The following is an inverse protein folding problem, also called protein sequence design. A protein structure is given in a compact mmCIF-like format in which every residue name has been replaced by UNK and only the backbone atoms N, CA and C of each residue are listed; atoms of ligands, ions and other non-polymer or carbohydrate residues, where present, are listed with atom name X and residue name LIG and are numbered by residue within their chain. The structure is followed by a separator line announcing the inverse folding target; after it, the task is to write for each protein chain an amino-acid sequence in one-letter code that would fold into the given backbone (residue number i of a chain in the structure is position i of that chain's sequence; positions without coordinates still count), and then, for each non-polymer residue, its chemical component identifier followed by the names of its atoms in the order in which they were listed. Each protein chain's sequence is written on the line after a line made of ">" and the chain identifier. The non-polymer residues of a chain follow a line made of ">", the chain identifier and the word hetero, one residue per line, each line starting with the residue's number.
data_IF_913697034163
#
_entry.id   IF_913697034163
#
_cell.length_a   1.000
_cell.length_b   1.000
_cell.length_c   1.000
_cell.angle_alpha   90.00
_cell.angle_beta   90.00
_cell.angle_gamma   90.00
#
_symmetry.space_group_name_H-M   'P 1'
#
loop_
_entity.id
_entity.type
_entity.pdbx_description
1 polymer ?
#
# COMPACT_ATOMS: atom_id res chain seq x y z
N UNK A 1 19.95 -36.04 11.92
CA UNK A 1 21.25 -35.75 12.21
C UNK A 1 21.27 -34.49 10.71
N UNK A 2 20.69 -33.82 10.73
CA UNK A 2 20.24 -32.68 9.31
C UNK A 2 21.90 -32.17 8.85
N UNK A 3 22.03 -31.83 7.36
CA UNK A 3 23.44 -31.44 6.84
C UNK A 3 23.22 -29.88 7.16
N UNK A 4 24.49 -28.63 7.24
CA UNK A 4 23.32 -27.24 7.59
C UNK A 4 24.30 -26.42 6.44
N UNK A 5 24.88 -27.43 4.90
CA UNK A 5 25.16 -26.21 4.53
C UNK A 5 24.65 -26.64 3.17
N UNK A 6 23.96 -26.22 2.29
CA UNK A 6 23.09 -26.35 1.22
C UNK A 6 23.43 -24.55 0.81
N UNK A 7 24.31 -24.88 -0.31
CA UNK A 7 24.50 -23.40 -0.88
C UNK A 7 23.70 -23.04 -1.90
N UNK A 8 22.41 -23.51 -2.04
CA UNK A 8 21.39 -23.14 -2.89
C UNK A 8 20.08 -22.46 -2.12
N UNK A 9 20.36 -22.76 -1.13
CA UNK A 9 19.32 -21.78 0.40
C UNK A 9 19.88 -20.37 -0.18
N UNK A 10 21.24 -19.88 0.32
CA UNK A 10 21.53 -18.82 0.27
C UNK A 10 20.95 -18.02 -0.94
N UNK A 11 21.67 -18.47 -1.78
CA UNK A 11 20.88 -18.14 -3.84
C UNK A 11 19.82 -17.79 -3.93
N UNK A 12 18.65 -18.10 -3.33
CA UNK A 12 17.09 -18.09 -3.21
C UNK A 12 16.81 -16.72 -2.63
N UNK A 13 17.67 -16.76 -1.38
CA UNK A 13 17.17 -15.95 0.08
C UNK A 13 17.80 -14.21 -0.93
N UNK A 14 18.89 -14.12 -1.45
CA UNK A 14 19.64 -13.31 -2.31
C UNK A 14 18.79 -12.69 -3.08
N UNK A 15 18.53 -13.05 -4.04
CA UNK A 15 17.20 -13.23 -5.42
C UNK A 15 15.87 -12.51 -4.54
N UNK A 16 15.43 -13.20 -3.64
CA UNK A 16 14.30 -12.30 -3.04
C UNK A 16 14.50 -10.76 -2.32
N UNK A 17 15.88 -10.94 -1.19
CA UNK A 17 15.95 -9.61 -1.07
C UNK A 17 16.41 -8.61 -1.80
N UNK A 18 16.78 -8.83 -2.85
CA UNK A 18 17.03 -7.99 -3.90
C UNK A 18 15.31 -7.32 -4.68
N UNK A 19 15.20 -8.52 -5.00
CA UNK A 19 13.70 -8.48 -5.69
C UNK A 19 12.85 -7.15 -5.06
N UNK A 20 12.94 -7.60 -3.63
CA UNK A 20 11.89 -6.66 -2.73
C UNK A 20 12.64 -5.58 -2.48
N UNK A 21 13.49 -5.43 -2.90
CA UNK A 21 14.53 -3.84 -2.79
C UNK A 21 14.34 -2.85 -4.00
N UNK A 22 14.07 -3.43 -5.44
CA UNK A 22 14.36 -2.91 -6.74
C UNK A 22 13.04 -2.92 -7.48
N UNK A 23 11.62 -3.52 -6.71
CA UNK A 23 10.32 -3.71 -6.92
C UNK A 23 9.96 -2.29 -6.28
N UNK A 24 9.15 -1.34 -6.90
CA UNK A 24 8.42 -0.37 -6.21
C UNK A 24 7.30 -0.98 -5.49
N UNK A 25 7.46 -0.24 -3.85
CA UNK A 25 6.53 -1.02 -3.29
C UNK A 25 4.92 -1.12 -4.00
N UNK A 26 4.36 -2.30 -3.91
CA UNK A 26 3.16 -2.22 -4.23
C UNK A 26 2.31 -1.40 -3.78
N UNK A 27 1.95 -0.80 -2.29
CA UNK A 27 1.22 0.04 -1.83
C UNK A 27 1.52 1.63 -2.28
N UNK A 28 2.96 1.89 -2.89
CA UNK A 28 3.38 3.09 -3.45
C UNK A 28 2.87 3.12 -4.73
N UNK A 29 2.80 2.16 -5.51
CA UNK A 29 2.10 2.25 -6.91
C UNK A 29 0.92 1.78 -6.80
N UNK A 30 -0.15 1.33 -6.14
CA UNK A 30 -1.57 1.73 -5.27
C UNK A 30 -1.95 3.42 -4.91
N UNK A 31 -0.92 3.88 -4.46
CA UNK A 31 -0.97 5.13 -4.42
C UNK A 31 -0.96 6.49 -5.31
N UNK A 32 -0.23 6.06 -6.26
CA UNK A 32 0.35 6.81 -7.25
C UNK A 32 -1.08 6.98 -8.19
N UNK A 33 -1.70 5.43 -8.30
CA UNK A 33 -2.68 5.36 -9.13
C UNK A 33 -3.90 6.51 -8.81
N UNK A 34 -4.13 6.20 -7.31
CA UNK A 34 -5.29 7.15 -6.89
C UNK A 34 -4.73 8.44 -7.20
N UNK A 35 -3.52 9.11 -6.44
CA UNK A 35 -3.54 10.46 -7.49
C UNK A 35 -3.47 11.03 -8.78
N UNK A 36 -3.06 9.72 -9.51
CA UNK A 36 -3.58 9.96 -10.78
C UNK A 36 -4.81 9.92 -11.12
N UNK A 37 -6.00 9.59 -10.43
CA UNK A 37 -7.18 9.73 -10.62
C UNK A 37 -7.56 11.20 -10.02
N UNK A 38 -7.35 11.73 -9.03
CA UNK A 38 -7.37 13.02 -8.46
C UNK A 38 -6.82 13.90 -9.62
N UNK A 39 -5.41 13.95 -10.62
CA UNK A 39 -5.55 14.52 -11.54
C UNK A 39 -6.46 14.57 -12.51
N UNK A 40 -6.91 14.17 -13.15
CA UNK A 40 -8.28 13.69 -13.94
C UNK A 40 -9.69 14.24 -13.41
N UNK A 41 -9.77 13.68 -12.22
CA UNK A 41 -10.82 14.68 -11.73
C UNK A 41 -10.64 16.15 -11.14
N UNK A 42 -9.64 16.44 -10.93
CA UNK A 42 -9.03 18.08 -11.16
C UNK A 42 -9.12 18.79 -12.36
N UNK A 43 -8.63 18.15 -13.20
CA UNK A 43 -8.66 18.45 -14.83
C UNK A 43 -10.39 18.37 -15.42
N UNK A 44 -11.38 17.60 -15.14
CA UNK A 44 -12.51 17.60 -15.05
C UNK A 44 -13.22 19.02 -14.72
N UNK A 45 -12.95 19.15 -13.49
CA UNK A 45 -13.34 20.47 -12.45
C UNK A 45 -12.76 21.63 -13.64
N UNK A 46 -11.72 21.79 -13.44
CA UNK A 46 -11.30 22.68 -14.44
C UNK A 46 -12.02 23.20 -16.08
N UNK A 47 -12.41 22.13 -16.69
CA UNK A 47 -13.00 22.09 -18.01
C UNK A 47 -14.38 21.83 -17.70
N UNK A 48 -15.02 21.62 -16.79
CA UNK A 48 -16.70 21.35 -16.42
C UNK A 48 -17.53 21.80 -17.58
N UNK A 49 -17.33 22.97 -17.79
CA UNK A 49 -18.23 24.00 -18.71
C UNK A 49 -18.13 23.36 -20.19
N UNK A 50 -17.11 22.59 -20.55
CA UNK A 50 -17.18 21.89 -21.91
C UNK A 50 -16.50 20.64 -22.24
N UNK A 51 -16.67 20.01 -20.95
CA UNK A 51 -16.41 18.41 -20.38
C UNK A 51 -17.70 17.91 -21.22
N UNK A 52 -17.78 16.72 -22.34
CA UNK A 52 -19.09 15.61 -22.62
C UNK A 52 -19.20 14.98 -21.14
N UNK A 53 -20.79 14.50 -21.46
CA UNK A 53 -21.18 13.41 -20.47
C UNK A 53 -19.97 12.61 -20.61
N UNK A 54 -19.73 11.54 -22.10
CA UNK A 54 -18.76 10.31 -22.20
C UNK A 54 -17.45 10.66 -21.41
N UNK A 55 -16.68 12.05 -21.29
CA UNK A 55 -15.65 12.19 -21.04
C UNK A 55 -15.65 12.11 -19.40
N UNK A 56 -16.51 12.83 -18.80
CA UNK A 56 -17.18 12.35 -17.04
C UNK A 56 -17.17 11.14 -16.65
N UNK A 57 -17.94 10.26 -17.25
CA UNK A 57 -18.29 8.79 -17.51
C UNK A 57 -16.73 7.68 -17.27
N UNK A 58 -16.40 8.65 -18.54
CA UNK A 58 -14.60 8.14 -18.45
C UNK A 58 -13.68 8.14 -17.16
N UNK A 59 -13.50 9.47 -16.80
CA UNK A 59 -12.97 9.82 -15.62
C UNK A 59 -13.51 9.16 -14.24
N UNK A 60 -15.16 9.01 -14.50
CA UNK A 60 -15.46 8.58 -13.06
C UNK A 60 -14.81 6.90 -12.78
N UNK A 61 -15.60 6.15 -14.60
CA UNK A 61 -15.39 4.73 -14.54
C UNK A 61 -13.58 4.34 -13.93
N UNK A 62 -12.12 5.21 -14.31
CA UNK A 62 -11.64 5.29 -14.38
C UNK A 62 -11.44 5.05 -12.62
N UNK A 63 -11.54 5.81 -11.98
CA UNK A 63 -11.88 5.74 -10.59
C UNK A 63 -12.76 4.86 -9.76
N UNK A 64 -13.75 4.14 -10.34
CA UNK A 64 -14.09 2.48 -10.61
C UNK A 64 -13.51 1.73 -10.38
N UNK A 65 -12.38 1.76 -11.54
CA UNK A 65 -11.58 0.27 -12.00
C UNK A 65 -10.51 0.10 -10.37
N UNK A 66 -10.08 1.35 -9.89
CA UNK A 66 -8.90 1.54 -8.99
C UNK A 66 -9.91 0.79 -8.12
N UNK A 67 -11.17 1.32 -7.57
CA UNK A 67 -11.99 0.37 -6.42
C UNK A 67 -12.10 -0.61 -6.61
N UNK A 68 -12.80 -1.27 -7.32
CA UNK A 68 -13.09 -2.91 -7.85
C UNK A 68 -12.17 -3.46 -7.29
N UNK A 69 -10.10 -2.77 -7.79
CA UNK A 69 -9.25 -3.78 -7.63
C UNK A 69 -8.91 -3.79 -5.92
N UNK A 70 -9.07 -2.35 -4.85
CA UNK A 70 -8.69 -2.60 -3.44
C UNK A 70 -10.20 -3.63 -2.99
N UNK A 71 -11.46 -3.59 -3.67
CA UNK A 71 -12.19 -4.33 -3.11
C UNK A 71 -12.49 -5.90 -3.14
N UNK A 72 -11.78 -5.78 -4.14
CA UNK A 72 -11.11 -7.39 -4.49
C UNK A 72 -10.10 -7.63 -3.55
N UNK A 73 -9.21 -7.57 -3.91
CA UNK A 73 -7.85 -7.20 -2.89
C UNK A 73 -8.11 -7.58 -1.21
N UNK A 74 -9.42 -6.41 -0.59
CA UNK A 74 -9.84 -6.51 0.63
C UNK A 74 -10.51 -7.99 0.63
N UNK A 75 -11.43 -8.66 -0.36
CA UNK A 75 -12.14 -9.65 0.24
C UNK A 75 -11.45 -10.99 -0.07
N UNK A 76 -10.73 -10.93 -0.94
CA UNK A 76 -9.44 -12.20 -1.34
C UNK A 76 -8.08 -12.34 -0.88
N UNK A 77 -7.89 -11.27 0.34
CA UNK A 77 -7.01 -11.58 1.25
C UNK A 77 -7.37 -11.78 2.98
N UNK A 78 -7.49 -12.92 2.74
CA UNK A 78 -7.76 -13.70 4.06
C UNK A 78 -6.91 -14.07 5.52
N UNK A 79 -5.35 -13.23 4.84
CA UNK A 79 -4.54 -13.47 5.61
C UNK A 79 -4.56 -13.26 7.30
N UNK A 80 -3.77 -13.85 8.37
CA UNK A 80 -3.87 -13.28 9.70
C UNK A 80 -3.57 -11.67 10.18
N UNK A 81 -2.89 -11.32 9.23
CA UNK A 81 -2.69 -10.58 9.48
C UNK A 81 -3.05 -8.69 9.22
N UNK A 82 -4.18 -9.50 8.25
CA UNK A 82 -5.38 -8.22 7.90
C UNK A 82 -6.70 -8.60 8.62
N UNK A 83 -6.84 -7.68 9.71
CA UNK A 83 -7.93 -7.57 10.57
C UNK A 83 -9.30 -7.44 9.86
N UNK A 84 -10.57 -8.06 10.09
CA UNK A 84 -11.53 -8.20 9.47
C UNK A 84 -12.63 -6.86 9.52
N UNK A 85 -12.31 -6.02 10.31
CA UNK A 85 -12.46 -4.24 10.28
C UNK A 85 -12.01 -3.44 9.09
N UNK A 86 -10.84 -3.66 9.02
CA UNK A 86 -10.32 -3.29 8.16
C UNK A 86 -10.63 -3.48 6.14
N UNK A 87 -10.86 -4.76 6.05
CA UNK A 87 -11.57 -5.20 5.26
C UNK A 87 -12.93 -4.44 5.06
N UNK A 88 -13.66 -5.00 6.26
CA UNK A 88 -15.09 -4.08 5.76
C UNK A 88 -15.60 -2.78 5.54
N UNK A 89 -14.33 -2.14 6.33
CA UNK A 89 -13.65 -0.76 5.81
C UNK A 89 -13.69 0.02 4.48
N UNK A 90 -12.90 -1.03 3.60
CA UNK A 90 -12.35 -0.97 2.32
C UNK A 90 -13.59 -1.19 1.84
N UNK A 91 -14.24 -1.97 1.49
CA UNK A 91 -15.36 -2.60 0.92
C UNK A 91 -16.59 -1.75 1.18
N UNK A 92 -17.11 -1.25 2.40
CA UNK A 92 -18.19 0.01 2.77
C UNK A 92 -17.54 1.36 2.04
N UNK A 93 -16.57 1.39 2.03
CA UNK A 93 -15.62 2.63 0.91
C UNK A 93 -16.16 2.87 -0.28
N UNK A 94 -15.35 1.17 -1.16
CA UNK A 94 -15.79 0.82 -2.35
C UNK A 94 -17.19 0.91 -2.73
N UNK A 95 -18.14 0.42 -1.95
CA UNK A 95 -19.48 0.95 -2.25
C UNK A 95 -20.00 2.61 -2.30
N UNK A 96 -20.00 3.16 -1.25
CA UNK A 96 -19.47 4.57 -0.95
C UNK A 96 -19.04 5.20 -2.58
N UNK A 97 -18.24 4.85 -3.45
CA UNK A 97 -17.43 5.53 -4.45
C UNK A 97 -18.29 5.14 -5.14
N UNK A 98 -18.72 4.17 -5.36
CA UNK A 98 -19.60 3.57 -6.70
C UNK A 98 -21.32 4.60 -6.80
N UNK A 99 -21.68 4.20 -5.66
CA UNK A 99 -22.88 5.06 -5.31
C UNK A 99 -22.69 6.27 -5.84
N UNK A 100 -21.62 6.88 -5.34
CA UNK A 100 -21.65 8.71 -5.89
C UNK A 100 -20.97 8.92 -6.83
N UNK A 101 -20.35 7.87 -7.37
CA UNK A 101 -20.14 8.20 -9.27
C UNK A 101 -21.58 8.02 -10.13
N UNK A 102 -22.11 7.09 -9.62
CA UNK A 102 -23.91 7.21 -10.50
C UNK A 102 -24.27 8.61 -9.68
N UNK A 103 -24.35 9.10 -8.90
CA UNK A 103 -25.15 9.97 -8.20
C UNK A 103 -24.62 11.12 -8.89
N UNK A 104 -22.83 11.52 -9.66
CA UNK A 104 -22.35 12.25 -10.20
C UNK A 104 -23.22 12.33 -11.80
N UNK A 105 -23.00 10.76 -12.25
CA UNK A 105 -23.79 10.74 -13.73
C UNK A 105 -25.08 10.97 -13.92
N UNK A 106 -26.09 10.90 -12.46
CA UNK A 106 -27.76 11.54 -12.93
C UNK A 106 -27.61 13.26 -11.78
N UNK A 107 -26.62 13.75 -11.58
CA UNK A 107 -26.77 15.16 -11.45
C UNK A 107 -25.62 15.25 -11.47
N UNK A 108 -24.74 16.17 -12.56
CA UNK A 108 -23.23 16.44 -12.67
C UNK A 108 -23.06 17.62 -11.85
N UNK A 109 -21.94 17.94 -11.04
CA UNK A 109 -21.85 19.05 -10.09
C UNK A 109 -20.39 18.82 -9.69
N UNK A 110 -19.31 20.01 -10.36
CA UNK A 110 -18.50 19.89 -10.25
C UNK A 110 -17.87 19.58 -8.49
N UNK A 111 -18.57 20.13 -7.95
CA UNK A 111 -18.09 20.22 -6.12
C UNK A 111 -18.53 18.98 -5.80
N UNK A 112 -19.19 17.55 -6.84
CA UNK A 112 -19.64 16.20 -6.09
C UNK A 112 -18.02 15.41 -6.69
N UNK A 113 -17.39 16.17 -7.06
CA UNK A 113 -15.76 15.38 -7.14
C UNK A 113 -14.85 15.64 -6.01
N UNK A 114 -15.09 16.44 -5.24
CA UNK A 114 -14.12 16.54 -4.29
C UNK A 114 -14.09 15.68 -3.29
N UNK A 115 -14.96 15.33 -2.33
CA UNK A 115 -14.81 14.00 -1.89
C UNK A 115 -14.20 12.66 -2.37
N UNK A 116 -14.44 12.47 -3.74
CA UNK A 116 -13.64 11.53 -4.16
C UNK A 116 -12.37 11.62 -4.04
N UNK A 117 -12.00 13.23 -4.40
CA UNK A 117 -10.29 13.58 -4.52
C UNK A 117 -9.87 13.78 -2.83
N UNK A 118 -10.32 13.71 -2.15
CA UNK A 118 -9.83 14.19 -0.46
C UNK A 118 -9.78 12.34 0.01
N UNK A 119 -11.41 11.37 -0.26
CA UNK A 119 -11.17 10.21 -0.10
C UNK A 119 -9.78 9.48 -0.71
N UNK A 120 -10.09 9.75 -2.35
CA UNK A 120 -8.26 8.99 -2.57
C UNK A 120 -6.95 9.76 -1.88
N UNK A 121 -6.99 10.76 -1.86
CA UNK A 121 -5.97 11.55 -0.77
C UNK A 121 -5.60 11.05 0.26
N UNK A 122 -6.24 10.61 1.12
CA UNK A 122 -5.97 10.30 2.79
C UNK A 122 -5.46 9.05 2.17
N UNK A 123 -6.20 7.91 1.80
CA UNK A 123 -5.74 6.57 1.60
C UNK A 123 -4.36 6.79 0.51
N UNK A 124 -4.26 7.34 -0.32
CA UNK A 124 -2.67 7.89 -1.36
C UNK A 124 -1.54 7.66 0.12
N UNK A 125 -2.07 8.76 0.58
CA UNK A 125 -1.20 9.10 2.13
C UNK A 125 -0.87 7.77 3.04
N UNK A 126 -1.81 7.32 3.41
CA UNK A 126 -1.98 5.88 4.35
C UNK A 126 -0.81 5.08 3.38
N UNK A 127 -0.96 4.81 2.28
CA UNK A 127 -0.32 4.12 1.81
C UNK A 127 1.14 4.22 1.41
N UNK A 128 1.63 5.62 1.21
CA UNK A 128 2.72 6.38 1.38
C UNK A 128 3.73 6.43 2.63
N UNK A 129 3.06 6.03 3.55
CA UNK A 129 3.82 5.70 5.14
C UNK A 129 4.24 4.40 4.98
N UNK A 130 5.58 4.18 5.56
CA UNK A 130 6.35 2.91 5.66
C UNK A 130 5.68 2.64 7.01
N UNK A 131 5.49 0.96 7.26
CA UNK A 131 4.83 0.43 8.13
C UNK A 131 5.99 0.45 9.39
N UNK A 132 5.44 1.25 10.59
CA UNK A 132 6.49 1.22 11.76
C UNK A 132 7.27 -0.02 12.15
N UNK A 133 7.23 -1.54 11.49
CA UNK A 133 7.72 -3.04 11.45
C UNK A 133 9.15 -3.54 11.20
N UNK A 134 9.37 -2.38 9.93
CA UNK A 134 10.72 -2.51 9.24
C UNK A 134 11.85 -2.25 9.23
N UNK A 135 12.20 -1.61 10.74
CA UNK A 135 13.08 -1.30 10.86
C UNK A 135 13.85 -1.33 12.45
N UNK A 136 13.44 -2.19 13.23
CA UNK A 136 13.78 -2.57 14.07
C UNK A 136 14.32 -4.23 14.84
N UNK A 137 14.28 -4.79 13.53
CA UNK A 137 15.00 -6.08 13.50
C UNK A 137 16.80 -6.01 13.40
N UNK A 138 17.46 -4.81 12.88
CA UNK A 138 18.92 -5.01 11.92
C UNK A 138 20.10 -4.39 13.63
N UNK A 139 18.98 -3.73 14.87
CA UNK A 139 20.23 -3.30 15.87
C UNK A 139 20.29 -4.08 16.78
N UNK A 140 20.24 -5.36 17.10
CA UNK A 140 20.53 -6.27 17.68
C UNK A 140 21.56 -7.45 18.23
N UNK A 141 22.07 -7.35 16.67
CA UNK A 141 23.19 -8.50 16.32
C UNK A 141 24.62 -7.75 16.80
N UNK A 142 24.89 -7.06 17.43
CA UNK A 142 26.44 -6.66 18.26
C UNK A 142 26.49 -6.62 19.56
N UNK A 143 26.55 -7.19 20.45
CA UNK A 143 27.22 -6.92 21.84
C UNK A 143 26.46 -8.09 22.98
N UNK A 144 27.24 -9.22 23.19
CA UNK A 144 27.21 -10.31 23.94
C UNK A 144 28.42 -11.06 23.89
N UNK A 145 29.79 -11.22 23.97
CA UNK A 145 30.91 -11.83 25.24
C UNK A 145 31.50 -13.03 25.13
N UNK A 146 31.80 -13.54 25.84
CA UNK A 146 32.71 -12.90 27.14
C UNK A 146 34.35 -12.49 27.12
N UNK A 147 34.39 -11.36 27.86
CA UNK A 147 35.76 -11.35 28.33
C UNK A 147 36.29 -12.99 29.54
N UNK A 148 37.38 -13.65 29.64
CA UNK A 148 37.47 -14.55 30.50
C UNK A 148 38.65 -14.10 31.07
N UNK A 149 38.25 -13.91 32.72
CA UNK A 149 39.21 -13.18 33.47
C UNK A 149 40.35 -14.14 34.36
N UNK A 150 41.77 -13.74 34.08
CA UNK A 150 42.45 -13.71 34.91
C UNK A 150 42.31 -14.41 36.16
N UNK A 151 43.52 -15.73 36.67
CA UNK A 151 43.69 -15.83 38.03
C UNK A 151 45.10 -16.24 38.23
N UNK A 152 46.08 -15.85 38.64
CA UNK A 152 47.54 -15.76 39.51
C UNK A 152 47.52 -17.08 40.70
N UNK A 153 48.77 -17.56 40.58
CA UNK A 153 49.54 -17.94 41.76
C UNK A 153 50.50 -19.41 41.02
N UNK A 154 51.34 -19.74 41.37
CA UNK A 154 52.59 -19.09 42.10
C UNK A 154 53.57 -19.85 42.44
N UNK A 155 54.91 -19.20 41.86
CA UNK A 155 56.60 -19.65 42.79
C UNK A 155 56.64 -20.94 42.99
N UNK A 156 57.60 -21.46 42.11
CA UNK A 156 59.15 -22.59 42.51
C UNK A 156 60.15 -22.17 41.54
#
# INVERSE_FOLDING_TARGET
>A
MSNPNNPYASAAGAYDQHAQKHTPNQRELEARVLLKANRAFKEAQQKWDSISREELDEVLKYNRQIWMMFVDNAVEDDSPDRPTELRNNIASLGVFIFNHTLDILADPKPEKLDILIEVNSEIAAGLMTKPKGEGAQDASKEQKEPQQSRTEDSKA
#
